data_IF_106859292069
#
_entry.id   IF_106859292069
#
_cell.length_a   1.000
_cell.length_b   1.000
_cell.length_c   1.000
_cell.angle_alpha   90.00
_cell.angle_beta   90.00
_cell.angle_gamma   90.00
#
_symmetry.space_group_name_H-M   'P 1'
#
loop_
_entity.id
_entity.type
_entity.pdbx_description
1 polymer ?
#
# COMPACT_ATOMS: atom_id res chain seq x y z
N UNK A 1 -57.52 -38.49 -21.44
CA UNK A 1 -58.70 -38.17 -21.06
C UNK A 1 -58.49 -36.40 -20.84
N UNK A 2 -59.46 -36.11 -21.08
CA UNK A 2 -58.76 -34.40 -20.60
C UNK A 2 -60.19 -34.20 -19.59
N UNK A 3 -60.02 -33.93 -18.35
CA UNK A 3 -61.36 -33.31 -17.40
C UNK A 3 -60.70 -31.77 -16.84
N UNK A 4 -61.38 -30.67 -17.23
CA UNK A 4 -61.12 -29.41 -16.39
C UNK A 4 -61.91 -29.18 -15.34
N UNK A 5 -61.35 -28.45 -14.58
CA UNK A 5 -62.31 -27.95 -13.39
C UNK A 5 -62.05 -26.88 -13.31
N UNK A 6 -62.87 -25.79 -12.73
CA UNK A 6 -63.01 -24.29 -12.61
C UNK A 6 -62.60 -23.75 -11.57
N UNK A 7 -62.07 -22.35 -11.58
CA UNK A 7 -62.05 -21.79 -10.72
C UNK A 7 -62.68 -20.90 -9.52
N UNK A 8 -62.64 -20.82 -8.48
CA UNK A 8 -63.12 -20.46 -7.42
C UNK A 8 -62.19 -18.93 -7.01
N UNK A 9 -62.38 -18.12 -6.57
CA UNK A 9 -62.55 -16.49 -6.11
C UNK A 9 -62.11 -16.45 -4.80
N UNK A 10 -60.75 -15.17 -4.46
CA UNK A 10 -61.14 -13.54 -3.38
C UNK A 10 -60.25 -13.25 -4.03
N UNK A 11 -60.10 -11.56 -4.21
CA UNK A 11 -60.73 -10.57 -3.30
C UNK A 11 -60.32 -10.62 -2.14
N UNK A 12 -58.89 -9.99 -1.69
CA UNK A 12 -58.97 -8.30 -1.77
C UNK A 12 -57.39 -8.00 -1.72
N UNK A 13 -56.99 -6.70 -1.88
CA UNK A 13 -57.38 -5.58 -1.86
C UNK A 13 -55.60 -4.37 -2.68
N UNK A 14 -56.22 -3.19 -2.45
CA UNK A 14 -54.83 -2.18 -2.77
C UNK A 14 -54.69 -1.80 -1.65
N UNK A 15 -53.23 -1.40 -0.93
CA UNK A 15 -52.76 -0.59 0.00
C UNK A 15 -51.55 0.17 -0.98
N UNK A 16 -51.24 1.25 -1.41
CA UNK A 16 -50.52 2.55 -1.76
C UNK A 16 -49.67 2.87 0.01
N UNK A 17 -48.85 2.51 0.98
CA UNK A 17 -48.33 3.42 1.69
C UNK A 17 -47.02 4.18 2.13
N UNK A 18 -47.08 5.43 1.45
CA UNK A 18 -45.85 5.84 1.62
C UNK A 18 -44.73 5.49 2.09
N UNK A 19 -43.64 5.83 1.95
CA UNK A 19 -42.27 5.88 2.51
C UNK A 19 -41.88 7.20 2.58
N UNK A 20 -41.59 7.38 4.01
CA UNK A 20 -41.15 8.80 3.81
C UNK A 20 -39.81 8.80 4.69
N UNK A 21 -38.84 10.17 3.84
CA UNK A 21 -37.77 10.42 4.42
C UNK A 21 -36.69 9.91 4.52
N UNK A 22 -35.81 10.16 3.57
CA UNK A 22 -34.67 10.98 4.33
C UNK A 22 -34.09 11.86 3.39
N UNK A 23 -34.01 13.11 3.64
CA UNK A 23 -33.34 14.53 3.08
C UNK A 23 -31.87 14.29 3.03
N UNK A 24 -31.37 14.10 1.92
CA UNK A 24 -30.15 14.50 1.50
C UNK A 24 -29.98 15.44 0.64
N UNK A 25 -30.05 16.68 1.60
CA UNK A 25 -29.33 17.79 0.94
C UNK A 25 -28.46 17.76 0.01
N UNK A 26 -28.33 17.60 -1.23
CA UNK A 26 -27.14 17.48 -1.70
C UNK A 26 -26.69 18.95 -2.05
N UNK A 27 -26.04 19.52 -1.41
CA UNK A 27 -25.65 20.91 -1.22
C UNK A 27 -24.58 20.89 -2.63
N UNK A 28 -24.76 21.71 -3.79
CA UNK A 28 -23.97 21.78 -5.09
C UNK A 28 -22.44 22.65 -4.32
N UNK A 29 -21.84 21.71 -4.07
CA UNK A 29 -20.16 22.29 -4.27
C UNK A 29 -19.79 22.03 -5.42
N UNK A 30 -19.51 22.60 -6.12
CA UNK A 30 -18.83 22.60 -7.54
C UNK A 30 -17.50 21.43 -7.46
N UNK A 31 -17.78 20.17 -7.88
CA UNK A 31 -16.19 18.95 -7.84
C UNK A 31 -16.09 18.85 -9.13
N UNK A 32 -15.35 19.72 -9.40
CA UNK A 32 -14.91 19.88 -11.00
C UNK A 32 -14.30 18.65 -11.57
N UNK A 33 -14.00 17.46 -11.37
CA UNK A 33 -13.23 17.26 -12.61
C UNK A 33 -12.21 16.23 -11.63
N UNK A 34 -12.36 16.34 -10.33
CA UNK A 34 -11.54 14.64 -9.92
C UNK A 34 -11.56 13.57 -10.07
N UNK A 35 -12.44 12.96 -10.18
CA UNK A 35 -13.58 11.49 -10.15
C UNK A 35 -12.66 10.71 -11.20
N UNK A 36 -11.96 11.39 -12.60
CA UNK A 36 -11.23 10.45 -13.35
C UNK A 36 -9.92 10.12 -12.65
N UNK A 37 -9.47 10.92 -11.99
CA UNK A 37 -7.86 10.83 -11.67
C UNK A 37 -7.78 9.00 -11.33
N UNK A 38 -6.74 8.55 -11.60
CA UNK A 38 -5.84 7.38 -11.08
C UNK A 38 -6.42 7.27 -9.65
N UNK A 39 -7.02 6.07 -9.18
CA UNK A 39 -6.52 5.19 -7.90
C UNK A 39 -5.29 5.06 -7.49
N UNK A 40 -5.30 5.63 -6.40
CA UNK A 40 -3.55 5.96 -5.51
C UNK A 40 -2.98 5.35 -5.44
N UNK A 41 -3.41 3.71 -4.72
CA UNK A 41 -3.37 2.67 -4.53
C UNK A 41 -4.04 1.67 -4.74
N UNK A 42 -3.66 0.73 -5.23
CA UNK A 42 -4.42 -0.72 -5.23
C UNK A 42 -4.35 -1.99 -4.46
N UNK A 43 -5.13 -2.19 -3.79
CA UNK A 43 -4.76 -3.95 -3.21
C UNK A 43 -4.97 -5.08 -3.64
N UNK A 44 -3.82 -5.80 -3.57
CA UNK A 44 -3.59 -7.04 -4.23
C UNK A 44 -3.09 -8.13 -3.03
N UNK A 45 -3.67 -9.40 -3.09
CA UNK A 45 -2.73 -10.71 -2.20
C UNK A 45 -2.18 -11.32 -3.10
N UNK A 46 -1.31 -12.21 -1.92
CA UNK A 46 -0.54 -13.28 -2.42
C UNK A 46 1.41 -13.07 -2.14
N UNK A 47 2.10 -13.76 -3.14
CA UNK A 47 3.58 -13.32 -2.67
C UNK A 47 3.66 -11.95 -3.22
N UNK A 48 5.21 -11.68 -2.63
CA UNK A 48 5.57 -10.40 -2.85
C UNK A 48 6.98 -9.74 -2.43
N UNK A 49 7.28 -8.95 -2.74
CA UNK A 49 8.95 -8.90 -1.87
C UNK A 49 8.50 -7.55 -1.01
N UNK A 50 9.00 -7.75 0.42
CA UNK A 50 8.87 -6.29 1.77
C UNK A 50 10.01 -5.99 1.92
N UNK A 51 10.28 -4.72 1.59
CA UNK A 51 11.60 -3.88 1.36
C UNK A 51 11.75 -2.91 2.57
N UNK A 52 10.04 -2.56 3.06
CA UNK A 52 9.97 -1.45 4.44
C UNK A 52 10.92 -1.69 5.20
N UNK A 53 12.01 -2.54 5.66
CA UNK A 53 12.58 -2.95 7.03
C UNK A 53 14.09 -3.07 6.43
N UNK A 54 14.45 -2.90 5.24
CA UNK A 54 15.87 -2.69 4.78
C UNK A 54 16.57 -1.68 5.05
N UNK A 55 17.53 -1.94 6.21
CA UNK A 55 18.77 -0.72 6.29
C UNK A 55 19.96 -0.61 5.34
N UNK A 56 20.39 -1.35 4.84
CA UNK A 56 21.15 -2.03 4.43
C UNK A 56 21.58 -2.28 2.86
N UNK A 57 20.31 -1.33 1.73
CA UNK A 57 20.70 -1.20 0.54
C UNK A 57 21.77 -0.48 0.21
N UNK A 58 22.67 -1.36 -0.80
CA UNK A 58 23.93 -0.53 -1.59
C UNK A 58 23.46 -0.04 -2.26
N UNK A 59 24.32 1.13 -2.53
CA UNK A 59 24.03 2.15 -3.72
C UNK A 59 24.86 1.21 -5.04
N UNK A 60 24.24 1.76 -6.08
CA UNK A 60 24.48 1.10 -7.62
C UNK A 60 23.99 2.08 -8.32
N UNK A 61 24.88 3.47 -8.45
CA UNK A 61 24.83 4.28 -9.21
C UNK A 61 23.42 5.42 -8.55
N UNK A 62 22.00 5.74 -9.83
CA UNK A 62 20.80 5.78 -9.13
C UNK A 62 19.50 4.83 -8.71
N UNK A 63 20.39 3.33 -8.74
CA UNK A 63 20.15 2.55 -8.43
C UNK A 63 20.52 2.09 -6.85
N UNK A 64 20.05 0.95 -5.86
CA UNK A 64 20.34 0.55 -4.74
C UNK A 64 19.65 -1.19 -4.57
N UNK A 65 20.88 -2.02 -4.49
CA UNK A 65 20.38 -3.21 -4.10
C UNK A 65 19.89 -3.36 -2.62
N UNK A 66 18.62 -3.67 -2.27
CA UNK A 66 18.12 -3.96 -1.35
C UNK A 66 17.75 -5.27 -1.11
N UNK A 67 17.90 -6.11 0.12
CA UNK A 67 17.23 -7.16 0.36
C UNK A 67 16.52 -7.19 1.16
N UNK A 68 15.47 -8.25 1.32
CA UNK A 68 14.14 -7.91 1.25
C UNK A 68 13.13 -9.57 1.41
N UNK A 69 12.43 -9.53 2.23
CA UNK A 69 11.91 -10.47 3.11
C UNK A 69 10.70 -11.12 1.65
N UNK A 70 10.63 -12.20 1.29
CA UNK A 70 9.75 -12.89 0.84
C UNK A 70 8.57 -13.45 1.63
N UNK A 71 7.25 -13.07 1.68
CA UNK A 71 5.73 -13.14 1.96
C UNK A 71 4.99 -12.98 1.05
N UNK A 72 4.04 -14.04 1.73
CA UNK A 72 2.38 -14.27 1.22
C UNK A 72 1.52 -13.33 2.01
N UNK A 73 0.90 -12.41 1.58
CA UNK A 73 -0.42 -12.06 2.58
C UNK A 73 -0.98 -10.65 1.19
N UNK A 74 -1.96 -9.75 1.94
CA UNK A 74 -2.57 -9.01 1.58
C UNK A 74 -1.39 -7.63 1.67
N UNK A 75 -1.39 -6.99 0.66
CA UNK A 75 -0.30 -5.78 0.56
C UNK A 75 -0.71 -4.85 -0.88
N UNK A 76 -0.38 -3.82 -0.78
CA UNK A 76 -0.38 -2.33 -1.35
C UNK A 76 0.43 -2.04 -2.01
N UNK A 77 -0.13 -1.43 -3.40
CA UNK A 77 0.82 -1.38 -4.82
C UNK A 77 0.11 0.50 -4.65
N UNK A 78 1.61 1.04 -4.25
CA UNK A 78 1.37 2.58 -4.81
C UNK A 78 1.23 2.92 -6.58
N UNK A 79 0.16 3.46 -7.25
CA UNK A 79 0.20 3.33 -8.68
C UNK A 79 1.07 4.06 -9.22
N UNK A 80 1.41 5.22 -8.49
CA UNK A 80 2.50 6.13 -9.17
C UNK A 80 3.90 5.60 -9.13
N UNK A 81 4.10 4.18 -8.58
CA UNK A 81 5.99 3.79 -8.49
C UNK A 81 5.57 2.35 -9.10
N UNK A 82 4.57 2.25 -9.76
CA UNK A 82 4.57 0.61 -10.56
C UNK A 82 5.68 1.34 -11.92
N UNK A 83 6.93 0.27 -12.28
CA UNK A 83 8.03 0.44 -12.75
C UNK A 83 7.65 -0.20 -14.50
N UNK A 84 6.86 -1.54 -14.43
CA UNK A 84 6.44 -2.02 -15.60
C UNK A 84 5.17 -0.87 -16.31
N UNK A 85 5.79 -0.31 -16.99
CA UNK A 85 5.04 0.87 -17.96
C UNK A 85 3.47 0.61 -18.93
N UNK A 86 3.55 -0.61 -19.34
CA UNK A 86 2.49 -1.21 -19.67
C UNK A 86 1.28 -1.90 -18.56
N UNK A 87 1.97 -2.25 -17.50
CA UNK A 87 0.63 -2.54 -16.29
C UNK A 87 0.33 -1.22 -15.54
N UNK A 88 1.23 -0.56 -15.46
CA UNK A 88 1.39 1.14 -15.36
C UNK A 88 0.42 1.54 -15.90
N UNK A 89 0.37 1.87 -17.53
CA UNK A 89 -0.45 2.47 -17.65
C UNK A 89 -1.94 1.24 -18.20
N UNK A 90 -1.87 0.34 -17.90
CA UNK A 90 -3.30 -0.76 -17.67
C UNK A 90 -3.68 -0.30 -16.37
N UNK A 91 -2.72 -0.13 -15.27
CA UNK A 91 -3.77 -0.01 -13.85
C UNK A 91 -4.40 1.18 -14.02
N UNK A 92 -3.49 2.38 -14.30
CA UNK A 92 -3.94 3.93 -14.23
C UNK A 92 -5.34 4.33 -15.15
N UNK A 93 -5.50 3.40 -16.31
CA UNK A 93 -6.33 3.47 -16.82
C UNK A 93 -7.76 2.47 -16.06
N UNK A 94 -7.76 1.62 -15.61
CA UNK A 94 -8.90 0.61 -15.02
C UNK A 94 -9.00 1.22 -13.98
N UNK A 95 -8.11 1.41 -12.66
CA UNK A 95 -8.34 1.98 -11.47
C UNK A 95 -8.46 3.48 -11.47
N UNK A 96 -9.60 4.02 -11.05
CA UNK A 96 -9.91 5.65 -11.30
C UNK A 96 -10.87 5.80 -9.77
N UNK A 97 -10.73 7.24 -9.43
CA UNK A 97 -11.47 7.44 -8.25
C UNK A 97 -12.94 7.37 -8.50
N UNK A 98 -13.50 7.23 -10.00
CA UNK A 98 -14.59 6.78 -10.31
C UNK A 98 -15.22 5.33 -10.25
N UNK A 99 -14.32 4.82 -10.59
CA UNK A 99 -14.21 3.64 -10.67
C UNK A 99 -13.34 2.56 -10.63
N UNK A 100 -13.30 2.35 -9.17
CA UNK A 100 -11.96 2.08 -7.88
C UNK A 100 -12.13 0.55 -8.75
N UNK A 101 -10.95 -0.13 -8.37
CA UNK A 101 -10.51 -1.53 -8.55
C UNK A 101 -10.39 -1.85 -7.12
N UNK A 102 -11.40 -3.20 -6.51
CA UNK A 102 -11.21 -4.11 -5.40
C UNK A 102 -10.28 -4.60 -5.14
N UNK A 103 -10.02 -5.66 -4.26
CA UNK A 103 -8.72 -6.18 -3.92
C UNK A 103 -8.34 -7.37 -5.07
N UNK A 104 -7.45 -7.59 -5.74
CA UNK A 104 -7.19 -8.30 -6.84
C UNK A 104 -7.54 -7.94 -8.45
N UNK A 105 -8.70 -7.26 -7.95
CA UNK A 105 -9.26 -6.26 -9.88
C UNK A 105 -8.06 -5.55 -10.73
N UNK A 106 -7.00 -4.92 -9.58
CA UNK A 106 -5.73 -4.70 -10.68
C UNK A 106 -4.58 -5.13 -11.96
N UNK A 107 -4.76 -4.73 -12.87
CA UNK A 107 -3.76 -5.03 -13.97
C UNK A 107 -2.69 -5.55 -12.86
N UNK A 108 -1.91 -4.86 -12.04
CA UNK A 108 -0.67 -4.70 -11.54
C UNK A 108 -1.08 -6.17 -10.45
N UNK A 109 -2.03 -6.30 -9.98
CA UNK A 109 -2.22 -7.61 -8.86
C UNK A 109 -1.85 -9.25 -9.62
N UNK A 110 -2.41 -8.97 -10.95
CA UNK A 110 -2.21 -10.36 -11.53
C UNK A 110 -0.84 -10.59 -12.39
N UNK A 111 -0.09 -8.99 -12.49
CA UNK A 111 1.02 -8.66 -12.94
C UNK A 111 2.06 -9.58 -11.90
N UNK A 112 1.93 -9.13 -10.88
CA UNK A 112 2.96 -9.57 -9.72
C UNK A 112 2.54 -10.94 -9.80
N UNK A 113 1.09 -11.55 -9.20
CA UNK A 113 0.87 -13.11 -9.19
C UNK A 113 1.02 -13.98 -10.27
N UNK A 114 1.17 -13.70 -11.43
CA UNK A 114 1.51 -14.48 -12.50
C UNK A 114 3.17 -14.16 -13.00
N UNK A 115 4.09 -13.62 -12.49
CA UNK A 115 5.04 -13.99 -12.32
C UNK A 115 5.50 -12.81 -13.55
N UNK A 116 4.98 -11.92 -14.11
CA UNK A 116 4.45 -11.06 -15.73
C UNK A 116 5.38 -9.71 -15.67
N UNK A 117 5.90 -9.14 -14.36
CA UNK A 117 5.72 -7.77 -14.41
C UNK A 117 7.37 -7.55 -15.21
N UNK A 118 7.28 -6.79 -15.94
CA UNK A 118 8.56 -6.77 -16.69
C UNK A 118 9.30 -5.27 -17.09
N UNK A 119 10.43 -4.89 -16.21
CA UNK A 119 11.26 -3.92 -16.41
C UNK A 119 12.64 -3.60 -17.15
N UNK A 120 12.61 -2.92 -18.29
CA UNK A 120 13.68 -2.77 -19.11
C UNK A 120 13.68 -4.10 -20.12
N UNK A 121 12.26 -4.76 -20.27
CA UNK A 121 12.42 -6.00 -21.04
C UNK A 121 13.09 -7.46 -20.16
N UNK A 122 13.11 -7.24 -19.09
CA UNK A 122 13.41 -8.24 -18.09
C UNK A 122 12.16 -8.27 -17.16
N UNK A 123 11.40 -9.83 -16.82
CA UNK A 123 10.34 -9.99 -16.42
C UNK A 123 11.04 -10.65 -15.22
N UNK A 124 10.41 -10.28 -14.16
CA UNK A 124 10.82 -10.62 -12.80
C UNK A 124 9.56 -10.75 -12.40
N UNK A 125 9.46 -12.34 -11.23
CA UNK A 125 8.67 -13.00 -10.63
C UNK A 125 8.05 -12.49 -9.07
N UNK A 126 9.09 -11.21 -8.47
CA UNK A 126 8.97 -10.41 -7.04
C UNK A 126 9.14 -9.19 -8.06
N UNK A 127 8.05 -8.29 -6.79
CA UNK A 127 8.02 -6.79 -7.14
C UNK A 127 7.56 -6.79 -5.58
N UNK A 128 8.45 -5.46 -5.06
CA UNK A 128 8.19 -4.84 -3.68
C UNK A 128 7.34 -3.96 -3.40
N UNK A 129 6.61 -4.38 -2.49
CA UNK A 129 5.26 -3.56 -2.05
C UNK A 129 5.07 -3.42 -0.68
N UNK A 130 4.23 -2.17 -0.47
CA UNK A 130 3.82 -2.22 1.06
C UNK A 130 3.09 -3.39 1.60
N UNK A 131 3.85 -4.15 2.63
CA UNK A 131 2.89 -5.00 3.52
C UNK A 131 2.64 -4.46 4.96
N UNK A 132 1.17 -4.77 4.98
CA UNK A 132 0.89 -4.31 6.17
C UNK A 132 1.31 -4.94 7.87
N UNK A 133 2.22 -6.31 7.36
CA UNK A 133 2.91 -6.78 8.60
C UNK A 133 4.41 -5.97 8.65
N UNK A 134 4.92 -5.61 7.81
CA UNK A 134 5.71 -4.34 8.18
C UNK A 134 5.26 -3.44 8.91
N UNK A 135 4.41 -2.75 8.99
CA UNK A 135 3.70 -1.78 9.36
C UNK A 135 3.48 -1.67 10.85
N UNK A 136 3.09 -3.13 12.04
CA UNK A 136 3.48 -3.18 13.13
C UNK A 136 4.77 -2.34 13.50
N UNK A 137 5.59 -3.36 13.15
CA UNK A 137 6.76 -3.00 12.92
C UNK A 137 7.56 -2.15 12.98
N UNK A 138 6.74 -0.92 12.12
CA UNK A 138 7.26 0.29 11.47
C UNK A 138 6.81 1.22 12.95
N UNK A 139 5.37 0.75 13.56
CA UNK A 139 4.94 1.48 14.72
C UNK A 139 5.90 1.29 15.87
N UNK A 140 6.95 0.09 15.98
CA UNK A 140 7.24 0.22 17.25
C UNK A 140 8.72 0.23 16.81
N UNK A 141 9.29 0.60 15.38
CA UNK A 141 10.24 1.42 14.75
C UNK A 141 10.60 3.08 15.33
N UNK A 142 10.24 4.14 15.93
CA UNK A 142 10.03 4.97 16.38
C UNK A 142 10.80 6.14 15.04
N UNK A 143 9.44 6.06 14.41
CA UNK A 143 10.18 7.26 12.82
C UNK A 143 10.73 8.56 13.73
N UNK A 144 11.43 9.02 12.87
CA UNK A 144 12.28 10.13 13.44
C UNK A 144 12.73 11.21 11.88
N UNK A 145 12.37 12.31 11.69
CA UNK A 145 12.53 13.16 10.70
C UNK A 145 14.02 13.32 10.55
N UNK A 146 14.53 12.84 8.98
CA UNK A 146 15.53 13.04 8.55
C UNK A 146 15.46 13.75 7.25
N UNK A 147 16.44 15.13 7.46
CA UNK A 147 16.31 16.48 6.38
C UNK A 147 17.82 17.04 6.82
N UNK A 148 18.98 16.68 5.14
CA UNK A 148 19.87 16.72 5.32
C UNK A 148 20.57 18.35 5.01
N UNK A 149 19.09 19.04 5.58
CA UNK A 149 19.46 20.52 5.10
C UNK A 149 19.47 21.46 6.46
N UNK A 150 18.80 20.63 7.28
CA UNK A 150 19.70 21.06 9.17
C UNK A 150 20.95 20.56 9.42
N UNK A 151 21.10 22.06 10.17
CA UNK A 151 22.67 22.58 10.18
C UNK A 151 23.18 21.51 11.01
N UNK A 152 22.30 21.05 11.81
CA UNK A 152 23.21 19.54 12.65
C UNK A 152 22.76 17.99 12.27
N UNK A 153 22.18 18.18 11.37
CA UNK A 153 21.62 16.79 10.80
C UNK A 153 23.33 15.80 10.57
N UNK A 154 22.73 14.73 10.97
CA UNK A 154 23.83 13.40 11.21
C UNK A 154 22.80 12.18 10.45
N UNK A 155 23.06 11.77 9.42
CA UNK A 155 22.81 11.07 8.35
C UNK A 155 22.83 10.95 7.30
N UNK A 156 22.65 9.82 6.31
CA UNK A 156 22.50 9.60 4.80
C UNK A 156 21.95 10.44 4.52
N UNK A 157 22.81 11.02 3.18
CA UNK A 157 21.83 12.68 1.82
C UNK A 157 21.36 11.56 1.20
N UNK A 158 20.90 9.88 0.89
CA UNK A 158 20.53 9.28 0.19
C UNK A 158 19.43 8.39 0.91
N UNK A 159 18.24 8.14 0.44
CA UNK A 159 17.46 6.96 0.73
C UNK A 159 16.92 6.42 -0.35
N UNK A 160 16.44 4.61 -0.18
CA UNK A 160 15.65 3.67 -1.31
C UNK A 160 14.20 3.84 -1.74
N UNK A 161 13.86 3.83 -2.93
CA UNK A 161 12.47 3.54 -2.76
C UNK A 161 12.74 2.33 -3.39
N UNK A 162 11.70 1.46 -2.77
CA UNK A 162 11.59 0.02 -3.15
C UNK A 162 10.10 0.26 -3.54
N UNK A 163 9.86 0.64 -3.61
CA UNK A 163 7.79 0.64 -3.60
C UNK A 163 7.77 0.33 -5.32
N UNK A 164 6.84 -0.46 -6.08
CA UNK A 164 6.91 -1.42 -7.30
C UNK A 164 7.99 -1.93 -7.54
N UNK A 165 9.04 -2.25 -6.74
CA UNK A 165 10.57 -2.25 -7.79
C UNK A 165 11.03 -3.56 -8.03
N UNK A 166 11.34 -4.03 -9.05
CA UNK A 166 11.53 -5.55 -9.19
C UNK A 166 12.85 -5.83 -8.61
N UNK A 167 12.44 -7.50 -8.16
CA UNK A 167 13.39 -7.93 -7.56
C UNK A 167 13.34 -9.39 -7.73
N UNK A 168 14.87 -10.08 -7.97
CA UNK A 168 14.69 -11.54 -7.86
C UNK A 168 15.44 -12.37 -6.84
N UNK A 169 15.07 -13.78 -6.62
CA UNK A 169 15.81 -14.61 -6.24
C UNK A 169 17.29 -14.73 -6.00
N UNK A 170 18.57 -14.38 -4.82
CA UNK A 170 19.23 -13.98 -4.42
C UNK A 170 19.15 -15.39 -3.85
N UNK A 171 20.25 -16.68 -4.09
CA UNK A 171 20.98 -17.84 -3.37
C UNK A 171 21.89 -17.82 -2.34
N UNK A 172 22.28 -16.33 -2.35
CA UNK A 172 23.61 -15.88 -1.32
C UNK A 172 23.04 -14.28 -0.54
N UNK A 173 22.20 -13.95 -0.39
CA UNK A 173 21.69 -12.88 0.04
C UNK A 173 22.65 -12.56 1.28
N UNK A 174 23.20 -11.36 0.94
CA UNK A 174 23.78 -10.64 2.65
C UNK A 174 22.89 -11.04 3.49
N UNK A 175 21.73 -10.65 3.92
CA UNK A 175 21.04 -10.80 5.03
C UNK A 175 20.23 -12.49 4.68
N UNK A 176 20.75 -13.66 5.79
CA UNK A 176 20.41 -15.24 5.16
C UNK A 176 18.72 -14.85 5.17
N UNK A 177 17.62 -14.09 6.22
CA UNK A 177 16.73 -14.08 6.03
C UNK A 177 15.79 -13.41 5.36
N UNK A 178 16.53 -13.08 3.89
CA UNK A 178 16.00 -11.88 3.24
C UNK A 178 16.40 -12.47 1.58
N UNK A 179 15.63 -13.66 1.30
CA UNK A 179 16.19 -14.12 0.18
C UNK A 179 15.82 -13.37 -1.36
N UNK A 180 15.67 -12.53 -1.19
CA UNK A 180 15.04 -11.43 -2.43
C UNK A 180 15.84 -10.16 -2.72
N UNK A 181 16.76 -10.08 -3.62
CA UNK A 181 17.19 -8.78 -3.86
C UNK A 181 16.56 -7.92 -4.35
N UNK A 182 16.07 -6.12 -4.56
CA UNK A 182 15.42 -5.72 -4.95
C UNK A 182 15.86 -4.63 -5.44
N UNK A 183 15.75 -4.22 -6.73
CA UNK A 183 16.51 -2.96 -7.50
C UNK A 183 15.63 -1.54 -7.15
N UNK A 184 16.09 -0.88 -6.20
CA UNK A 184 15.22 0.35 -5.80
C UNK A 184 15.61 1.42 -6.34
N UNK A 185 15.19 2.94 -6.74
CA UNK A 185 15.27 3.69 -7.17
C UNK A 185 15.73 4.94 -5.96
N UNK A 186 17.24 5.43 -5.92
CA UNK A 186 17.91 6.23 -4.85
C UNK A 186 17.41 7.49 -5.37
N UNK A 187 16.80 8.02 -3.89
CA UNK A 187 16.66 9.72 -4.03
C UNK A 187 17.48 10.54 -2.88
N UNK A 188 17.76 11.84 -3.19
CA UNK A 188 18.30 12.21 -2.53
C UNK A 188 17.58 13.14 -1.63
N UNK A 189 17.80 14.01 -0.62
CA UNK A 189 16.92 14.43 0.52
C UNK A 189 16.36 14.40 1.70
N UNK A 190 15.31 15.01 1.98
CA UNK A 190 14.26 14.65 3.18
C UNK A 190 13.44 13.19 3.19
N UNK A 191 13.59 12.33 4.52
CA UNK A 191 12.70 11.11 4.36
C UNK A 191 12.43 11.05 6.03
N UNK A 192 11.62 9.72 5.67
CA UNK A 192 11.07 9.01 7.12
C UNK A 192 12.71 7.90 7.40
N UNK A 193 12.94 8.28 8.39
CA UNK A 193 14.30 7.65 9.46
C UNK A 193 13.41 6.74 10.41
N UNK A 194 14.24 5.59 10.70
CA UNK A 194 13.30 4.38 11.02
C UNK A 194 14.87 4.05 12.05
N UNK A 195 14.07 3.61 13.38
CA UNK A 195 14.77 2.82 14.01
C UNK A 195 15.56 3.84 14.85
N UNK A 196 14.67 5.07 15.02
CA UNK A 196 15.76 6.15 15.32
C UNK A 196 16.52 6.74 14.88
N UNK A 197 17.05 6.38 13.61
CA UNK A 197 17.97 6.64 12.70
C UNK A 197 18.35 7.47 11.95
N UNK A 198 19.12 8.17 11.09
CA UNK A 198 18.75 8.75 9.56
C UNK A 198 19.93 8.13 8.93
N UNK A 199 20.90 6.55 9.79
CA UNK A 199 22.06 6.31 8.50
C UNK A 199 21.29 4.60 8.38
N UNK A 200 21.38 4.14 7.35
CA UNK A 200 21.53 3.20 6.81
C UNK A 200 22.88 1.90 7.88
N UNK A 201 23.18 0.62 7.90
CA UNK A 201 23.33 -0.59 8.64
C UNK A 201 24.72 -0.77 7.79
N UNK A 202 25.99 -0.81 7.97
CA UNK A 202 27.10 -1.54 7.63
C UNK A 202 27.50 -0.58 6.17
N UNK A 203 27.22 1.10 5.66
CA UNK A 203 27.46 1.77 5.10
C UNK A 203 26.19 2.04 3.54
N UNK A 204 25.39 1.21 3.88
CA UNK A 204 24.22 0.89 3.09
C UNK A 204 23.32 1.90 3.53
N UNK A 205 22.58 2.56 2.60
CA UNK A 205 21.42 3.34 2.49
C UNK A 205 20.19 2.60 3.43
N UNK A 206 18.81 3.18 3.62
CA UNK A 206 17.95 2.75 3.94
C UNK A 206 16.94 2.65 3.13
N UNK A 207 15.50 1.73 3.25
CA UNK A 207 14.57 1.87 2.15
C UNK A 207 13.60 2.88 3.37
N UNK A 208 13.18 3.45 2.09
CA UNK A 208 12.21 4.59 3.10
C UNK A 208 11.29 5.31 2.30
N UNK A 209 10.54 6.01 2.58
CA UNK A 209 9.71 7.56 2.01
C UNK A 209 9.90 8.89 2.48
N UNK A 210 9.52 9.51 1.61
CA UNK A 210 9.25 10.90 1.55
C UNK A 210 9.27 11.80 2.73
N UNK A 211 10.03 12.62 3.38
CA UNK A 211 9.54 12.88 4.73
C UNK A 211 8.03 13.59 4.60
N UNK A 212 7.47 14.49 4.08
CA UNK A 212 6.07 14.69 3.92
C UNK A 212 5.09 13.35 4.21
N UNK A 213 5.34 12.43 3.78
CA UNK A 213 4.60 11.14 4.16
C UNK A 213 3.89 10.73 5.35
N UNK A 214 4.75 11.32 6.46
CA UNK A 214 5.06 11.09 7.66
C UNK A 214 4.09 12.47 8.50
N UNK A 215 3.38 12.04 9.37
CA UNK A 215 3.08 12.92 10.79
C UNK A 215 3.42 12.23 11.91
N UNK A 216 4.53 13.26 12.07
CA UNK A 216 5.11 13.10 13.89
C UNK A 216 4.45 13.54 14.92
N UNK A 217 3.46 14.65 14.73
CA UNK A 217 2.27 14.89 16.13
C UNK A 217 1.35 13.77 16.34
N UNK A 218 0.86 13.27 15.40
CA UNK A 218 -0.33 12.40 15.51
C UNK A 218 0.55 11.01 14.99
N UNK A 219 1.54 10.28 14.59
CA UNK A 219 2.38 9.14 14.35
C UNK A 219 1.86 8.28 13.46
N UNK A 220 1.23 9.13 11.77
CA UNK A 220 0.75 8.23 11.32
C UNK A 220 0.88 8.61 10.07
N UNK A 221 0.27 8.45 8.96
CA UNK A 221 0.61 8.74 7.00
C UNK A 221 -0.23 9.97 6.96
N UNK A 222 0.36 10.73 6.11
CA UNK A 222 -0.18 12.20 5.91
C UNK A 222 -1.29 11.61 4.33
N UNK A 223 -0.88 10.50 3.47
CA UNK A 223 -1.67 10.17 2.96
C UNK A 223 -2.92 9.13 3.18
N UNK A 224 -3.70 8.95 2.49
CA UNK A 224 -4.86 8.14 2.68
C UNK A 224 -4.03 6.81 2.39
N UNK A 225 -3.63 5.80 3.49
CA UNK A 225 -3.17 4.36 3.45
C UNK A 225 -4.15 3.69 3.47
N UNK A 226 -4.66 2.46 2.47
CA UNK A 226 -6.11 1.54 2.73
C UNK A 226 -5.66 0.67 3.83
N UNK A 227 -6.41 0.29 4.47
CA UNK A 227 -6.56 -0.81 5.70
C UNK A 227 -4.88 -0.62 6.67
N UNK A 228 -4.19 0.79 6.97
CA UNK A 228 -3.56 1.27 7.72
C UNK A 228 -4.53 1.46 8.99
N UNK A 229 -5.67 1.74 9.43
CA UNK A 229 -6.27 2.02 10.62
C UNK A 229 -6.74 0.16 11.21
N UNK A 230 -7.11 -0.41 10.49
CA UNK A 230 -7.21 -2.11 10.68
C UNK A 230 -5.89 -2.29 11.64
N UNK A 231 -4.76 -1.97 10.84
CA UNK A 231 -3.30 -2.83 11.02
C UNK A 231 -3.25 -1.76 12.96
N UNK A 232 -3.07 -0.81 12.69
CA UNK A 232 -2.81 0.35 13.75
C UNK A 232 -3.40 -0.13 14.98
N UNK A 233 -5.10 -0.45 15.01
CA UNK A 233 -5.97 -1.28 15.97
C UNK A 233 -5.77 -2.50 16.51
N UNK A 234 -4.80 -3.43 15.00
CA UNK A 234 -4.58 -4.54 15.45
C UNK A 234 -3.13 -4.71 16.16
N UNK A 235 -2.33 -3.84 15.97
CA UNK A 235 -1.00 -3.71 16.38
C UNK A 235 -0.89 -2.97 18.18
N UNK A 236 -2.11 -2.30 17.99
CA UNK A 236 -2.07 -1.34 19.51
C UNK A 236 -2.03 -2.65 20.52
N UNK A 237 -1.08 -1.97 21.47
CA UNK A 237 -1.55 -3.09 22.86
C UNK A 237 -2.95 -3.21 23.53
N UNK A 238 -3.35 -4.65 23.87
CA UNK A 238 -4.10 -4.94 24.37
C UNK A 238 -4.39 -4.09 26.00
N UNK A 239 -5.56 -3.02 25.66
CA UNK A 239 -6.06 -2.53 26.75
C UNK A 239 -7.17 -3.10 27.52
N UNK A 240 -7.34 -3.56 28.75
CA UNK A 240 -8.36 -4.24 29.43
C UNK A 240 -9.23 -2.79 29.68
N UNK A 241 -10.65 -3.63 29.70
CA UNK A 241 -11.52 -2.80 29.85
C UNK A 241 -11.54 -1.63 31.25
N UNK A 242 -11.48 -0.36 31.92
CA UNK A 242 -11.74 0.34 32.72
C UNK A 242 -12.37 -0.22 33.97
N UNK A 243 -11.81 -1.26 35.39
CA UNK A 243 -12.55 -1.32 36.12
C UNK A 243 -13.31 -0.21 36.79
N UNK A 244 -14.58 -0.57 36.92
CA UNK A 244 -15.69 -0.11 37.17
C UNK A 244 -15.43 0.61 39.06
N UNK A 245 -15.64 1.94 38.78
CA UNK A 245 -15.30 3.00 39.97
C UNK A 245 -16.10 2.34 41.40
N UNK A 246 -15.38 2.32 42.48
CA UNK A 246 -16.10 1.71 43.61
C UNK A 246 -16.31 3.19 44.36
#
# INVERSE_FOLDING_TARGET
MRLQLLAITCMTWMAMSFGTLCFAESGEKADGNNRNRPQEFVVCTGWHALCSASFDCRMNGDMADCDCMRVDETHIVLTSDIQDPAVKRLTLAKCTNKHPCDTDQAPVCEAIRSGRYQVDNVTFDWVSTFSYRGWCSLLEMNPQPCDPKQADYVGDSYWAVCDGAPCTENPNPYDPERPLTCQCRVMEGAFVGINGSCTGTNGGIMSSSPLETWDFQVNTYRIPVPGLDYVQGACAPLQSDPLPQR
#
